data_IF_498444323041
#
_entry.id   IF_498444323041
#
_cell.length_a   1.000
_cell.length_b   1.000
_cell.length_c   1.000
_cell.angle_alpha   90.00
_cell.angle_beta   90.00
_cell.angle_gamma   90.00
#
_symmetry.space_group_name_H-M   'P 1'
#
loop_
_entity.id
_entity.type
_entity.pdbx_description
1 polymer ?
#
# COMPACT_ATOMS: atom_id res chain seq x y z
N UNK A 1 22.02 -7.77 -7.74
CA UNK A 1 21.51 -6.41 -7.83
C UNK A 1 20.49 -6.76 -7.02
N UNK A 2 21.20 -5.27 -5.69
CA UNK A 2 19.90 -5.12 -4.54
C UNK A 2 18.61 -4.82 -4.82
N UNK A 3 18.30 -5.79 -4.48
CA UNK A 3 16.50 -5.26 -4.20
C UNK A 3 16.73 -4.30 -3.26
N UNK A 4 16.51 -3.03 -3.05
CA UNK A 4 16.13 -1.94 -2.40
C UNK A 4 14.80 -2.69 -1.36
N UNK A 5 15.04 -2.49 0.02
CA UNK A 5 13.71 -2.92 0.77
C UNK A 5 12.52 -1.67 0.24
N UNK A 6 11.50 -2.11 0.62
CA UNK A 6 10.43 -0.86 0.56
C UNK A 6 11.05 0.34 1.63
N UNK A 7 11.20 -0.06 2.92
CA UNK A 7 11.76 0.71 3.79
C UNK A 7 12.32 1.50 3.39
N UNK A 8 13.72 1.43 2.87
CA UNK A 8 15.20 2.58 2.24
C UNK A 8 14.26 3.19 1.21
N UNK A 9 13.48 2.91 0.59
CA UNK A 9 12.83 3.53 -0.64
C UNK A 9 12.23 4.61 -0.08
N UNK A 10 11.31 4.49 1.18
CA UNK A 10 10.86 5.69 2.57
C UNK A 10 11.72 6.48 2.75
N UNK A 11 13.02 6.09 3.26
CA UNK A 11 14.14 6.79 4.23
C UNK A 11 14.18 7.63 3.06
N UNK A 12 14.59 7.37 1.62
CA UNK A 12 15.25 7.91 0.68
C UNK A 12 14.62 8.88 0.30
N UNK A 13 13.04 8.99 0.30
CA UNK A 13 11.82 9.95 0.09
C UNK A 13 11.70 11.22 1.12
N UNK A 14 12.06 11.00 2.27
CA UNK A 14 11.89 11.89 3.54
C UNK A 14 12.87 12.58 3.60
N UNK A 15 14.23 12.75 2.63
CA UNK A 15 14.84 13.67 2.48
C UNK A 15 14.79 15.06 1.09
N UNK A 16 13.63 14.69 0.55
CA UNK A 16 13.16 15.49 -0.25
C UNK A 16 11.88 16.03 -0.39
N UNK A 17 11.12 15.30 0.13
CA UNK A 17 9.44 15.46 0.19
C UNK A 17 9.22 15.55 1.55
N UNK A 18 7.98 16.36 2.60
CA UNK A 18 7.27 16.14 3.30
C UNK A 18 6.89 14.59 3.36
N UNK A 19 6.92 13.91 4.69
CA UNK A 19 6.90 12.62 4.44
C UNK A 19 5.50 12.67 5.10
N UNK A 20 4.86 13.86 5.74
CA UNK A 20 3.58 13.67 5.65
C UNK A 20 2.78 13.47 4.73
N UNK A 21 2.78 14.44 4.04
CA UNK A 21 2.08 14.46 2.41
C UNK A 21 1.70 13.04 1.60
N UNK A 22 3.49 12.56 1.70
CA UNK A 22 3.35 11.00 1.09
C UNK A 22 2.65 10.42 1.71
N UNK A 23 2.19 10.64 3.01
CA UNK A 23 1.93 9.27 4.18
C UNK A 23 -0.03 9.44 3.58
N UNK A 24 -0.41 10.90 3.75
CA UNK A 24 -1.55 11.49 3.03
C UNK A 24 -2.20 11.02 2.09
N UNK A 25 -1.49 10.80 0.72
CA UNK A 25 -1.21 10.63 -0.58
C UNK A 25 -1.64 8.91 -0.26
N UNK A 26 -0.69 8.35 0.17
CA UNK A 26 -0.84 7.13 0.43
C UNK A 26 -2.26 6.24 1.07
N UNK A 27 -2.79 7.42 1.98
CA UNK A 27 -4.02 6.96 2.84
C UNK A 27 -5.20 6.96 1.86
N UNK A 28 -5.25 8.15 1.33
CA UNK A 28 -5.92 8.34 0.29
C UNK A 28 -6.25 7.50 -0.95
N UNK A 29 -4.61 7.50 -1.46
CA UNK A 29 -4.61 6.61 -2.75
C UNK A 29 -5.01 4.78 -1.97
N UNK A 30 -4.72 4.49 -0.85
CA UNK A 30 -5.02 3.02 -0.19
C UNK A 30 -6.69 3.09 -0.13
N UNK A 31 -7.45 3.99 0.34
CA UNK A 31 -8.64 4.60 0.52
C UNK A 31 -9.54 4.27 -0.93
N UNK A 32 -9.53 4.90 -2.05
CA UNK A 32 -9.73 4.93 -3.49
C UNK A 32 -9.77 3.58 -4.02
N UNK A 33 -8.92 2.74 -4.20
CA UNK A 33 -8.51 1.68 -4.90
C UNK A 33 -9.12 0.03 -3.80
N UNK A 34 -9.64 0.31 -2.48
CA UNK A 34 -9.45 -0.79 -1.85
C UNK A 34 -11.10 -0.42 -1.02
N UNK A 35 -11.25 1.05 -1.20
CA UNK A 35 -12.20 1.18 0.18
C UNK A 35 -12.24 1.20 1.22
N UNK A 36 -10.91 1.14 1.94
CA UNK A 36 -10.67 0.65 2.88
C UNK A 36 -10.45 2.22 3.92
N UNK A 37 -10.93 2.87 4.54
CA UNK A 37 -10.83 4.10 5.16
C UNK A 37 -9.79 3.68 6.69
N UNK A 38 -8.46 4.27 6.10
CA UNK A 38 -7.47 4.39 7.79
C UNK A 38 -6.94 5.48 7.75
N UNK A 39 -8.05 6.96 8.17
CA UNK A 39 -7.37 8.08 8.30
C UNK A 39 -6.76 8.33 9.80
N UNK A 40 -7.28 7.62 10.59
CA UNK A 40 -7.03 7.84 12.28
C UNK A 40 -5.51 7.20 12.83
N UNK A 41 -4.90 6.31 11.79
CA UNK A 41 -3.73 5.95 11.65
C UNK A 41 -2.90 7.04 11.31
N UNK A 42 -3.16 8.18 10.84
CA UNK A 42 -2.01 9.37 10.02
C UNK A 42 -1.45 10.02 11.42
N UNK A 43 -1.69 10.06 12.80
CA UNK A 43 -1.36 10.46 13.83
C UNK A 43 -0.09 9.59 14.60
N UNK A 44 0.37 8.80 13.27
CA UNK A 44 0.97 7.71 13.99
C UNK A 44 2.40 8.48 14.03
N UNK A 45 3.52 8.51 14.68
CA UNK A 45 5.03 9.20 14.14
C UNK A 45 5.95 8.29 13.56
N UNK A 46 5.67 6.74 14.81
CA UNK A 46 6.20 6.06 14.20
C UNK A 46 6.24 5.47 12.74
N UNK A 47 6.91 5.51 12.12
CA UNK A 47 6.69 4.93 10.55
C UNK A 47 6.45 3.18 10.48
N UNK A 48 7.41 3.03 11.35
CA UNK A 48 7.19 1.29 11.31
C UNK A 48 5.79 0.23 11.86
N UNK A 49 5.12 1.14 13.18
CA UNK A 49 4.18 0.85 13.51
C UNK A 49 3.45 1.18 12.97
N UNK A 50 3.47 2.35 11.63
CA UNK A 50 2.26 2.41 10.96
C UNK A 50 2.14 1.24 9.84
N UNK A 51 3.26 1.21 9.35
CA UNK A 51 3.11 0.16 8.54
C UNK A 51 2.53 -1.43 8.97
N UNK A 52 3.16 -1.94 10.29
CA UNK A 52 2.30 -3.01 10.34
C UNK A 52 0.98 -2.88 10.85
N UNK A 53 0.03 -1.81 11.56
CA UNK A 53 -1.40 -0.95 11.92
C UNK A 53 -1.75 -1.26 10.58
N UNK A 54 -1.21 -0.74 9.26
CA UNK A 54 -1.69 -1.09 8.29
C UNK A 54 -1.91 -2.22 7.63
N UNK A 55 -0.30 -2.89 8.30
CA UNK A 55 -0.71 -4.53 7.59
C UNK A 55 -1.64 -5.44 7.88
N UNK A 56 -1.91 -4.99 9.57
CA UNK A 56 -2.83 -5.86 10.10
C UNK A 56 -4.49 -5.87 10.20
N UNK A 57 -4.46 -4.37 9.87
CA UNK A 57 -6.13 -3.33 9.70
C UNK A 57 -6.63 -3.94 8.24
N UNK A 58 -5.78 -3.63 7.32
CA UNK A 58 -5.94 -4.00 6.17
C UNK A 58 -6.45 -5.74 5.84
N UNK A 59 -5.43 -5.99 6.16
CA UNK A 59 -5.77 -7.59 6.02
C UNK A 59 -7.46 -8.10 6.60
N UNK A 60 -7.44 -7.56 7.86
CA UNK A 60 -8.66 -7.63 8.74
C UNK A 60 -9.76 -7.75 7.79
N UNK A 61 -9.42 -6.21 7.17
CA UNK A 61 -11.02 -5.42 6.39
C UNK A 61 -10.93 -6.61 4.86
N UNK A 62 -9.25 -7.31 4.47
CA UNK A 62 -9.64 -8.33 2.79
C UNK A 62 -10.38 -9.14 3.72
N UNK A 63 -10.03 -10.06 4.97
CA UNK A 63 -10.69 -11.27 5.07
C UNK A 63 -12.11 -10.94 5.32
N UNK A 64 -12.58 -10.01 5.56
CA UNK A 64 -13.99 -9.10 5.89
C UNK A 64 -14.46 -9.34 4.62
N UNK A 65 -14.19 -8.54 3.55
CA UNK A 65 -14.52 -8.39 2.58
C UNK A 65 -15.11 -9.78 1.52
N UNK A 66 -14.06 -10.30 1.92
CA UNK A 66 -13.86 -11.88 1.09
C UNK A 66 -15.13 -12.71 1.55
N UNK A 67 -15.24 -12.86 2.94
CA UNK A 67 -16.42 -13.50 3.32
C UNK A 67 -17.75 -12.97 3.00
N UNK A 68 -17.68 -11.78 3.04
CA UNK A 68 -19.29 -11.01 2.74
C UNK A 68 -19.84 -11.09 1.51
N UNK A 69 -18.83 -10.25 0.45
CA UNK A 69 -18.39 -10.64 -0.71
C UNK A 69 -17.47 -11.11 -1.53
N UNK A 70 -17.35 -12.16 -2.07
CA UNK A 70 -16.26 -12.43 -3.40
C UNK A 70 -16.27 -11.20 -4.76
N UNK A 71 -17.17 -11.23 -4.98
CA UNK A 71 -17.09 -9.85 -6.20
C UNK A 71 -16.39 -8.72 -5.71
N UNK A 72 -16.84 -7.79 -4.67
CA UNK A 72 -16.42 -6.69 -4.37
C UNK A 72 -15.18 -7.06 -3.81
N UNK A 73 -14.58 -8.41 -3.12
CA UNK A 73 -12.81 -8.57 -3.05
C UNK A 73 -12.34 -8.73 -4.08
N UNK A 74 -12.70 -9.59 -5.21
CA UNK A 74 -12.05 -9.30 -6.42
C UNK A 74 -11.66 -7.97 -7.07
N UNK A 75 -13.08 -7.18 -7.23
CA UNK A 75 -12.82 -5.93 -7.66
C UNK A 75 -11.58 -5.14 -6.76
N UNK A 76 -10.92 -5.27 -5.78
CA UNK A 76 -10.03 -4.59 -4.82
C UNK A 76 -9.17 -5.16 -5.58
N UNK A 77 -8.81 -7.11 -5.81
CA UNK A 77 -7.75 -7.38 -6.35
C UNK A 77 -7.11 -6.28 -8.15
N UNK A 78 -8.14 -6.13 -8.74
CA UNK A 78 -7.85 -6.16 -9.90
C UNK A 78 -7.44 -4.47 -9.98
N UNK A 79 -8.21 -3.74 -9.09
CA UNK A 79 -7.92 -2.42 -9.30
C UNK A 79 -6.70 -1.82 -8.57
N UNK A 80 -5.96 -2.59 -7.52
CA UNK A 80 -4.69 -3.01 -7.26
C UNK A 80 -3.68 -3.83 -7.86
N UNK A 81 -4.25 -4.21 -9.02
CA UNK A 81 -3.20 -5.06 -10.09
C UNK A 81 -2.58 -5.93 -9.75
N UNK A 82 -2.60 -6.65 -8.78
CA UNK A 82 -2.24 -8.23 -8.39
C UNK A 82 -2.28 -9.38 -9.10
N UNK A 83 -1.40 -9.72 -9.97
CA UNK A 83 -1.54 -10.87 -10.57
C UNK A 83 -2.20 -12.16 -10.04
N UNK A 84 -2.95 -12.78 -10.57
CA UNK A 84 -3.41 -14.07 -9.93
C UNK A 84 -2.22 -15.23 -9.94
N UNK A 85 -0.82 -14.70 -10.20
CA UNK A 85 -0.13 -16.00 -10.58
C UNK A 85 0.55 -15.50 -8.80
N UNK A 86 0.56 -14.45 -8.38
CA UNK A 86 1.32 -13.83 -7.40
C UNK A 86 -0.14 -13.97 -5.84
N UNK A 87 -1.18 -14.72 -6.12
CA UNK A 87 -2.47 -14.67 -5.44
C UNK A 87 -2.34 -16.27 -4.79
N UNK A 88 -2.26 -16.91 -6.17
CA UNK A 88 -1.89 -18.51 -6.09
C UNK A 88 -0.56 -18.76 -5.16
N UNK A 89 0.20 -18.08 -4.79
CA UNK A 89 1.63 -18.51 -4.25
C UNK A 89 1.14 -17.95 -2.86
N UNK A 90 0.73 -17.26 -2.37
CA UNK A 90 0.15 -17.06 -0.88
C UNK A 90 -0.99 -17.67 -0.62
N UNK A 91 -2.07 -18.41 -1.54
CA UNK A 91 -3.28 -19.26 -1.49
C UNK A 91 -3.02 -20.37 -0.19
N UNK A 92 -2.14 -20.71 0.09
CA UNK A 92 -1.49 -21.78 1.35
C UNK A 92 -1.17 -21.36 2.60
N UNK A 93 -1.15 -20.22 2.75
CA UNK A 93 -0.47 -19.01 3.93
C UNK A 93 -1.78 -18.82 4.74
N UNK A 94 -0.88 -19.65 5.88
CA UNK A 94 -1.42 -19.42 7.01
C UNK A 94 -2.39 -17.81 7.37
N UNK A 95 -1.25 -17.05 7.12
CA UNK A 95 -1.33 -15.60 7.38
C UNK A 95 -1.90 -15.05 5.84
N UNK A 96 -2.76 -15.95 4.66
CA UNK A 96 -3.12 -15.09 3.61
C UNK A 96 -3.38 -13.95 3.72
N UNK A 97 -3.96 -13.46 4.44
CA UNK A 97 -5.17 -11.69 4.17
C UNK A 97 -3.68 -10.74 4.43
N UNK A 98 -2.59 -11.28 5.47
CA UNK A 98 -1.91 -10.38 6.25
C UNK A 98 -0.23 -10.24 4.89
N UNK A 99 -0.55 -11.26 4.72
CA UNK A 99 0.49 -11.46 2.64
C UNK A 99 -0.14 -10.74 1.86
N UNK A 100 -1.03 -10.65 1.63
CA UNK A 100 -2.28 -9.85 0.77
C UNK A 100 -2.05 -8.64 0.92
N UNK A 101 -2.74 -8.21 2.40
CA UNK A 101 -2.34 -7.00 2.84
C UNK A 101 -0.83 -6.53 2.25
N UNK A 102 0.24 -7.10 2.60
CA UNK A 102 1.58 -6.42 2.34
C UNK A 102 1.46 -6.27 0.85
N UNK A 103 0.71 -6.84 -0.16
CA UNK A 103 1.03 -6.91 -1.61
C UNK A 103 0.40 -5.93 -2.24
N UNK A 104 -0.74 -5.41 -1.18
CA UNK A 104 -1.61 -4.77 -1.59
C UNK A 104 -0.90 -2.65 -1.31
N UNK A 105 -0.52 -2.97 -0.10
CA UNK A 105 0.57 -1.75 0.54
C UNK A 105 1.70 -1.86 -0.29
N UNK A 106 2.22 -2.65 -0.84
CA UNK A 106 3.24 -2.50 -1.70
C UNK A 106 3.30 -1.97 -3.17
N UNK A 107 1.97 -2.37 -3.56
CA UNK A 107 1.82 -1.80 -4.82
C UNK A 107 1.05 -0.41 -4.76
N UNK A 108 0.57 0.11 -4.08
CA UNK A 108 -0.08 1.82 -3.48
C UNK A 108 1.47 2.40 -3.52
N UNK A 109 2.01 1.71 -2.44
CA UNK A 109 3.39 2.64 -2.21
C UNK A 109 3.79 2.82 -3.59
N UNK A 110 4.42 1.93 -4.14
CA UNK A 110 4.99 1.78 -5.93
C UNK A 110 4.34 2.94 -6.60
N UNK A 111 2.87 2.86 -6.61
CA UNK A 111 2.06 3.72 -7.71
C UNK A 111 2.41 5.47 -6.92
N UNK A 112 2.38 5.58 -5.57
CA UNK A 112 2.74 7.03 -5.38
C UNK A 112 3.81 7.38 -5.50
N UNK A 113 5.06 6.33 -5.54
CA UNK A 113 6.25 6.82 -5.48
C UNK A 113 6.65 6.83 -6.85
N UNK A 114 6.47 6.46 -8.00
CA UNK A 114 6.20 6.53 -9.02
C UNK A 114 5.61 8.25 -9.86
N UNK A 115 4.54 8.61 -9.31
CA UNK A 115 3.87 9.78 -9.38
C UNK A 115 4.54 11.30 -8.78
N UNK A 116 5.02 10.56 -7.38
CA UNK A 116 6.18 11.68 -6.93
C UNK A 116 7.26 11.95 -7.80
N UNK A 117 8.32 10.64 -8.43
CA UNK A 117 9.09 11.02 -9.13
C UNK A 117 9.10 11.57 -10.57
N UNK A 118 7.68 11.19 -11.02
CA UNK A 118 7.63 11.87 -12.30
C UNK A 118 7.34 13.40 -12.38
N UNK A 119 6.25 14.01 -11.27
CA UNK A 119 6.11 15.47 -10.93
C UNK A 119 7.11 16.42 -10.52
N UNK A 120 8.59 15.63 -9.79
CA UNK A 120 9.88 16.37 -9.86
C UNK A 120 10.12 16.34 -10.66
N UNK A 121 10.51 15.40 -11.77
CA UNK A 121 11.18 16.03 -13.55
C UNK A 121 10.34 16.83 -14.07
N UNK A 122 8.89 17.00 -14.16
CA UNK A 122 8.76 18.00 -14.79
C UNK A 122 9.00 19.53 -13.78
N UNK A 123 9.24 19.95 -12.34
CA UNK A 123 9.23 21.40 -11.95
C UNK A 123 10.74 20.83 -11.82
N UNK A 124 11.83 20.33 -12.77
CA UNK A 124 13.00 20.40 -12.74
C UNK A 124 13.14 21.13 -14.61
N UNK A 125 12.11 21.29 -15.40
CA UNK A 125 12.04 22.10 -16.77
C UNK A 125 11.56 22.71 -16.72
N UNK A 126 11.57 23.89 -16.36
CA UNK A 126 11.72 24.96 -16.15
C UNK A 126 12.96 26.31 -15.15
#
# INVERSE_FOLDING_TARGET
>A
MNQLSNIEILQKLSMKIDKQEILKDLIKQLEKDTGFDNTSNLEIDDLNLLVEKLRTDLGCFLKKTASQNHIKFMNIIYRVDIPQSKLEKIKTDENYFESLAEMVLNRIFQKILTMLIYKSKDNKST
#
